data_IF_613575125591
#
_entry.id   IF_613575125591
#
_cell.length_a   1.000
_cell.length_b   1.000
_cell.length_c   1.000
_cell.angle_alpha   90.00
_cell.angle_beta   90.00
_cell.angle_gamma   90.00
#
_symmetry.space_group_name_H-M   'P 1'
#
loop_
_entity.id
_entity.type
_entity.pdbx_description
1 polymer ?
#
# COMPACT_ATOMS: atom_id res chain seq x y z
N UNK A 1 36.46 5.58 -11.82
CA UNK A 1 36.05 7.05 -11.59
C UNK A 1 34.72 6.12 -11.81
N UNK A 2 33.96 6.25 -10.95
CA UNK A 2 32.01 6.43 -10.69
C UNK A 2 31.64 7.28 -11.76
N UNK A 3 31.05 7.07 -12.85
CA UNK A 3 30.15 7.85 -12.98
C UNK A 3 28.97 8.56 -12.47
N UNK A 4 28.61 9.23 -12.16
CA UNK A 4 27.67 10.09 -11.58
C UNK A 4 26.13 9.09 -11.90
N UNK A 5 25.84 9.27 -11.62
CA UNK A 5 24.66 8.30 -12.33
C UNK A 5 23.80 10.11 -12.74
N UNK A 6 23.10 9.44 -14.11
CA UNK A 6 22.24 10.85 -14.55
C UNK A 6 21.07 10.84 -13.56
N UNK A 7 21.06 12.58 -13.65
CA UNK A 7 19.78 12.45 -12.23
C UNK A 7 19.06 11.55 -13.07
N UNK A 8 17.76 11.52 -11.69
CA UNK A 8 16.58 10.38 -11.75
C UNK A 8 15.42 10.73 -12.55
N UNK A 9 16.08 11.90 -13.31
CA UNK A 9 14.46 12.20 -14.32
C UNK A 9 13.34 12.96 -13.72
N UNK A 10 13.42 12.62 -12.22
CA UNK A 10 12.49 13.95 -11.70
C UNK A 10 13.30 14.91 -10.54
N UNK A 11 13.04 15.81 -10.90
CA UNK A 11 13.50 17.24 -10.54
C UNK A 11 13.16 17.56 -8.68
N UNK A 12 12.39 16.75 -8.42
CA UNK A 12 11.88 16.60 -6.84
C UNK A 12 12.79 15.79 -5.75
N UNK A 13 12.58 14.56 -6.65
CA UNK A 13 13.82 13.29 -6.27
C UNK A 13 15.57 13.91 -6.40
N UNK A 14 15.87 14.68 -7.80
CA UNK A 14 16.60 15.42 -7.97
C UNK A 14 16.99 16.16 -6.15
N UNK A 15 16.48 17.17 -6.55
CA UNK A 15 16.13 17.90 -5.01
C UNK A 15 16.62 17.29 -3.43
N UNK A 16 15.60 16.12 -3.25
CA UNK A 16 16.00 15.42 -2.26
C UNK A 16 17.27 14.81 -2.04
N UNK A 17 17.73 13.87 -3.41
CA UNK A 17 18.83 13.61 -3.35
C UNK A 17 20.35 14.42 -2.97
N UNK A 18 20.27 15.81 -4.01
CA UNK A 18 21.24 16.35 -3.50
C UNK A 18 21.52 17.04 -1.88
N UNK A 19 20.07 16.97 -1.34
CA UNK A 19 20.27 17.75 -0.06
C UNK A 19 20.80 16.62 0.91
N UNK A 20 20.79 14.91 0.92
CA UNK A 20 22.20 14.52 1.43
C UNK A 20 23.53 14.93 1.26
N UNK A 21 23.74 15.48 0.23
CA UNK A 21 25.43 16.64 0.56
C UNK A 21 25.61 17.30 1.40
N UNK A 22 24.53 17.24 2.79
CA UNK A 22 24.82 18.38 3.85
C UNK A 22 25.65 17.19 4.70
N UNK A 23 25.18 16.00 4.92
CA UNK A 23 25.90 14.67 5.74
C UNK A 23 27.44 15.33 5.41
N UNK A 24 28.02 15.59 4.91
CA UNK A 24 29.40 15.52 5.08
C UNK A 24 30.23 17.03 6.18
N UNK A 25 29.03 18.07 6.25
CA UNK A 25 29.63 18.92 6.91
C UNK A 25 28.45 19.15 8.15
N UNK A 26 27.94 18.21 8.71
CA UNK A 26 27.18 17.95 9.71
C UNK A 26 27.73 16.77 10.71
N UNK A 27 27.86 16.94 12.31
CA UNK A 27 27.94 15.65 12.86
C UNK A 27 26.67 14.69 12.70
N UNK A 28 27.63 13.16 12.80
CA UNK A 28 26.71 12.20 12.69
C UNK A 28 25.47 12.20 13.69
N UNK A 29 25.68 13.13 14.67
CA UNK A 29 24.75 13.05 15.66
C UNK A 29 22.74 13.24 14.82
N UNK A 30 23.31 14.62 13.77
CA UNK A 30 22.58 15.44 12.96
C UNK A 30 21.96 14.31 11.61
N UNK A 31 23.13 13.10 11.60
CA UNK A 31 22.72 12.78 10.14
C UNK A 31 21.36 11.53 10.08
N UNK A 32 20.62 11.24 11.40
CA UNK A 32 19.38 10.31 11.11
C UNK A 32 18.22 11.43 10.62
N UNK A 33 18.87 12.57 11.43
CA UNK A 33 17.43 13.87 11.33
C UNK A 33 17.68 14.34 9.33
N UNK A 34 18.61 14.05 9.00
CA UNK A 34 19.02 14.76 7.53
C UNK A 34 18.33 13.30 6.35
N UNK A 35 18.43 12.30 6.93
CA UNK A 35 18.24 10.80 6.69
C UNK A 35 16.33 10.78 6.48
N UNK A 36 15.99 11.08 7.67
CA UNK A 36 14.67 11.21 8.07
C UNK A 36 13.91 12.10 6.86
N UNK A 37 14.32 13.43 7.13
CA UNK A 37 13.91 14.50 5.89
C UNK A 37 14.06 13.88 4.31
N UNK A 38 14.84 13.13 4.36
CA UNK A 38 15.25 13.03 2.37
C UNK A 38 13.89 11.83 2.78
N UNK A 39 13.87 10.81 3.29
CA UNK A 39 12.71 9.30 3.47
C UNK A 39 11.19 9.82 3.09
N UNK A 40 11.51 11.03 4.36
CA UNK A 40 9.74 11.91 4.03
C UNK A 40 9.07 12.33 3.02
N UNK A 41 10.59 13.19 2.12
CA UNK A 41 10.48 13.84 0.78
C UNK A 41 10.08 12.80 -0.02
N UNK A 42 11.09 11.53 0.33
CA UNK A 42 10.42 10.90 -1.37
C UNK A 42 9.38 9.78 -1.17
N UNK A 43 9.09 9.58 0.18
CA UNK A 43 7.31 8.88 0.38
C UNK A 43 6.12 9.78 0.23
N UNK A 44 6.68 11.57 0.37
CA UNK A 44 5.71 11.93 0.03
C UNK A 44 5.89 12.37 -2.22
N UNK A 45 6.66 12.41 -2.55
CA UNK A 45 6.96 12.01 -3.82
C UNK A 45 5.92 11.00 -4.43
N UNK A 46 6.33 9.69 -3.93
CA UNK A 46 6.04 8.39 -4.24
C UNK A 46 4.52 8.76 -4.44
N UNK A 47 4.22 8.95 -3.15
CA UNK A 47 2.31 9.30 -2.85
C UNK A 47 1.89 10.35 -4.04
N UNK A 48 2.69 11.23 -4.28
CA UNK A 48 1.51 12.06 -4.94
C UNK A 48 1.33 11.21 -6.59
N UNK A 49 2.46 10.30 -6.91
CA UNK A 49 2.38 9.45 -8.38
C UNK A 49 0.75 8.41 -8.16
N UNK A 50 1.26 7.93 -6.64
CA UNK A 50 -0.28 7.05 -6.52
C UNK A 50 -1.50 7.95 -6.34
N UNK A 51 -1.84 9.08 -6.72
CA UNK A 51 -2.93 9.89 -6.26
C UNK A 51 -2.92 10.20 -7.60
N UNK A 52 -2.25 10.24 -9.07
CA UNK A 52 -2.41 11.00 -9.78
C UNK A 52 -2.57 9.78 -10.61
N UNK A 53 -2.92 8.39 -10.03
CA UNK A 53 -3.57 7.16 -11.13
C UNK A 53 -4.78 6.89 -11.05
N UNK A 54 -5.34 7.36 -9.80
CA UNK A 54 -6.54 7.12 -8.70
C UNK A 54 -7.91 7.64 -9.70
N UNK A 55 -8.04 7.72 -10.48
CA UNK A 55 -9.50 8.21 -11.35
C UNK A 55 -9.94 6.38 -11.75
N UNK A 56 -9.85 5.73 -10.82
CA UNK A 56 -10.98 4.70 -12.14
C UNK A 56 -12.30 5.26 -11.97
N UNK A 57 -12.86 4.66 -13.25
CA UNK A 57 -14.06 4.40 -13.77
C UNK A 57 -14.99 3.56 -12.45
N UNK A 58 -16.01 4.20 -12.27
CA UNK A 58 -16.95 3.55 -11.54
C UNK A 58 -17.25 2.16 -11.79
N UNK A 59 -17.34 1.00 -10.50
CA UNK A 59 -17.95 -0.16 -10.69
C UNK A 59 -17.16 -1.33 -11.27
N UNK A 60 -16.56 -1.81 -10.53
CA UNK A 60 -16.34 -3.77 -9.88
C UNK A 60 -15.75 -4.05 -8.51
N UNK A 61 -16.85 -3.97 -8.06
CA UNK A 61 -16.94 -5.27 -6.89
C UNK A 61 -15.46 -5.50 -6.20
N UNK A 62 -14.26 -5.38 -5.50
CA UNK A 62 -13.65 -5.79 -4.44
C UNK A 62 -14.63 -6.77 -3.43
N UNK A 63 -15.49 -7.67 -3.37
CA UNK A 63 -15.62 -8.04 -2.44
C UNK A 63 -15.17 -9.33 -2.25
N UNK A 64 -13.91 -9.88 -1.96
CA UNK A 64 -12.96 -10.86 -1.64
C UNK A 64 -13.94 -11.69 -0.62
N UNK A 65 -14.30 -12.70 -1.03
CA UNK A 65 -14.23 -13.95 -0.17
C UNK A 65 -14.85 -15.41 -0.87
N UNK A 66 -13.40 -15.81 -1.49
CA UNK A 66 -13.66 -17.24 -1.50
C UNK A 66 -12.74 -18.00 -0.15
N UNK A 67 -14.02 -18.42 0.69
CA UNK A 67 -12.87 -19.64 1.48
C UNK A 67 -13.37 -20.51 0.76
N UNK A 68 -12.00 -21.79 1.06
CA UNK A 68 -12.19 -22.68 1.08
C UNK A 68 -12.94 -23.76 1.92
N UNK A 69 -13.88 -24.29 1.88
CA UNK A 69 -15.19 -24.79 3.06
C UNK A 69 -15.61 -25.85 3.26
N UNK A 70 -15.66 -27.24 3.27
CA UNK A 70 -16.29 -28.11 2.55
C UNK A 70 -17.92 -28.76 2.49
N UNK A 71 -18.17 -29.71 2.36
CA UNK A 71 -18.57 -30.48 1.97
C UNK A 71 -19.30 -30.97 3.78
N UNK A 72 -20.77 -30.38 3.69
CA UNK A 72 -21.73 -31.17 4.41
C UNK A 72 -22.92 -30.99 4.19
N UNK A 73 -23.26 -32.43 3.64
CA UNK A 73 -25.09 -32.29 3.19
C UNK A 73 -25.87 -32.31 4.09
N UNK A 74 -27.13 -31.71 4.55
CA UNK A 74 -27.74 -31.81 5.71
C UNK A 74 -28.64 -32.27 5.31
N UNK A 75 -28.58 -33.25 6.76
CA UNK A 75 -29.40 -34.21 7.41
C UNK A 75 -31.56 -33.89 6.85
N UNK A 76 -31.88 -34.82 6.13
CA UNK A 76 -33.14 -34.38 6.22
C UNK A 76 -33.78 -34.88 7.50
N UNK A 77 -34.01 -33.63 8.30
CA UNK A 77 -34.92 -33.37 9.46
C UNK A 77 -36.27 -34.49 9.29
N UNK A 78 -36.67 -34.90 10.36
CA UNK A 78 -37.88 -35.84 10.62
C UNK A 78 -38.46 -35.72 10.81
N UNK A 79 -40.31 -36.26 10.36
CA UNK A 79 -41.65 -35.93 10.46
C UNK A 79 -42.47 -35.37 11.24
N UNK A 80 -43.12 -34.63 11.05
CA UNK A 80 -44.44 -34.11 12.12
C UNK A 80 -46.12 -34.96 11.31
N UNK A 81 -46.70 -35.23 12.11
CA UNK A 81 -47.26 -36.13 11.86
C UNK A 81 -48.45 -34.92 11.91
N UNK A 82 -49.78 -35.53 11.21
CA UNK A 82 -51.33 -34.68 11.24
C UNK A 82 -51.81 -34.38 11.84
N UNK A 83 -52.23 -32.96 12.16
CA UNK A 83 -53.67 -32.39 12.88
C UNK A 83 -54.46 -33.90 13.75
N UNK A 84 -54.55 -33.76 15.00
CA UNK A 84 -55.51 -34.07 16.00
C UNK A 84 -56.44 -33.22 15.92
N UNK A 85 -57.65 -32.65 15.53
CA UNK A 85 -59.30 -31.70 16.01
C UNK A 85 -59.83 -32.86 16.40
N UNK A 86 -60.61 -32.20 17.83
CA UNK A 86 -61.19 -32.52 18.72
C UNK A 86 -62.37 -33.34 18.23
#
# INVERSE_FOLDING_TARGET
>A
MSELPEGTGDERVDAIVAGLGRLGEQPVSEHVAIFDEAFSGLESVLAAVDDSGGQAPDGQALTGRHVAGGHVMGGQGAGERPAGQR
#
